data_IF_656330236800
#
_entry.id   IF_656330236800
#
_cell.length_a   1.000
_cell.length_b   1.000
_cell.length_c   1.000
_cell.angle_alpha   90.00
_cell.angle_beta   90.00
_cell.angle_gamma   90.00
#
_symmetry.space_group_name_H-M   'P 1'
#
loop_
_entity.id
_entity.type
_entity.pdbx_description
1 polymer ?
#
# COMPACT_ATOMS: atom_id res chain seq x y z
N UNK A 1 -12.19 -3.60 -30.12
CA UNK A 1 -12.95 -4.01 -29.05
C UNK A 1 -11.86 -4.04 -28.38
N UNK A 2 -11.94 -3.06 -27.06
CA UNK A 2 -11.12 -3.20 -26.07
C UNK A 2 -11.16 -4.41 -25.10
N UNK A 3 -10.07 -4.63 -24.26
CA UNK A 3 -10.55 -6.07 -23.30
C UNK A 3 -9.92 -5.28 -21.74
N UNK A 4 -10.87 -5.57 -20.87
CA UNK A 4 -11.00 -4.88 -19.71
C UNK A 4 -9.90 -6.45 -18.77
N UNK A 5 -8.79 -5.85 -18.00
CA UNK A 5 -8.22 -6.91 -16.70
C UNK A 5 -8.96 -6.22 -15.57
N UNK A 6 -9.32 -7.15 -14.71
CA UNK A 6 -9.84 -7.12 -13.49
C UNK A 6 -9.03 -7.97 -12.43
N UNK A 7 -8.43 -7.29 -11.43
CA UNK A 7 -7.85 -8.49 -10.31
C UNK A 7 -7.62 -7.89 -9.00
N UNK A 8 -7.44 -8.12 -8.21
CA UNK A 8 -7.31 -8.07 -6.58
C UNK A 8 -6.00 -8.69 -6.21
N UNK A 9 -5.16 -7.74 -5.05
CA UNK A 9 -4.23 -7.96 -4.87
C UNK A 9 -4.08 -8.59 -3.45
N UNK A 10 -3.73 -9.53 -2.91
CA UNK A 10 -4.04 -10.38 -2.08
C UNK A 10 -5.30 -10.54 -0.80
N UNK A 11 -6.08 -10.73 -1.77
CA UNK A 11 -7.94 -10.90 -2.40
C UNK A 11 -8.44 -12.02 -3.30
N UNK A 12 -9.55 -11.98 -3.44
CA UNK A 12 -10.60 -12.52 -4.49
C UNK A 12 -11.31 -11.54 -5.28
N UNK A 13 -11.36 -11.71 -6.65
CA UNK A 13 -12.37 -10.76 -7.07
C UNK A 13 -13.23 -11.31 -7.34
N UNK A 14 -14.52 -11.02 -6.91
CA UNK A 14 -15.49 -11.86 -7.08
C UNK A 14 -16.40 -11.66 -8.57
N UNK A 15 -16.00 -10.01 -9.52
CA UNK A 15 -16.37 -10.01 -10.72
C UNK A 15 -16.42 -11.22 -11.56
N UNK A 16 -14.86 -11.84 -11.29
CA UNK A 16 -14.33 -12.61 -12.19
C UNK A 16 -15.22 -14.46 -12.02
N UNK A 17 -15.66 -14.86 -10.82
CA UNK A 17 -16.11 -15.83 -10.83
C UNK A 17 -15.78 -16.71 -9.83
N UNK A 18 -15.54 -18.04 -10.18
CA UNK A 18 -14.91 -19.10 -9.71
C UNK A 18 -13.97 -20.15 -10.57
N UNK A 19 -12.89 -20.83 -10.38
CA UNK A 19 -11.87 -21.28 -11.19
C UNK A 19 -12.02 -22.32 -10.37
N UNK A 20 -11.81 -23.68 -10.60
CA UNK A 20 -11.61 -25.03 -9.63
C UNK A 20 -12.75 -24.99 -8.53
N UNK A 21 -14.04 -24.20 -8.28
CA UNK A 21 -14.51 -23.91 -6.80
C UNK A 21 -14.24 -23.24 -6.23
N UNK A 22 -13.22 -22.78 -6.04
CA UNK A 22 -12.46 -21.19 -5.44
C UNK A 22 -12.56 -19.75 -6.08
N UNK A 23 -13.09 -18.77 -5.74
CA UNK A 23 -13.35 -18.00 -5.80
C UNK A 23 -11.59 -16.94 -6.86
N UNK A 24 -12.18 -16.53 -7.95
CA UNK A 24 -10.59 -16.43 -8.57
C UNK A 24 -9.82 -14.74 -8.35
N UNK A 25 -8.93 -14.86 -8.47
CA UNK A 25 -7.99 -13.11 -8.09
C UNK A 25 -7.67 -12.70 -9.31
N UNK A 26 -8.27 -12.86 -10.57
CA UNK A 26 -8.31 -12.38 -11.62
C UNK A 26 -8.62 -12.84 -12.86
N UNK A 27 -8.95 -11.97 -13.83
CA UNK A 27 -10.07 -12.51 -15.56
C UNK A 27 -9.62 -11.42 -16.13
N UNK A 28 -9.54 -11.76 -17.83
CA UNK A 28 -9.34 -11.02 -18.61
C UNK A 28 -11.31 -10.83 -18.70
N UNK A 29 -11.62 -9.71 -19.08
CA UNK A 29 -13.55 -9.51 -19.67
C UNK A 29 -12.86 -9.08 -20.93
N UNK A 30 -13.99 -8.90 -21.86
CA UNK A 30 -14.43 -8.32 -22.94
C UNK A 30 -15.17 -7.19 -22.66
N UNK A 31 -15.15 -5.90 -22.80
CA UNK A 31 -16.06 -4.54 -22.79
C UNK A 31 -17.08 -4.84 -23.57
N UNK A 32 -18.31 -5.53 -22.39
CA UNK A 32 -19.63 -4.55 -23.71
C UNK A 32 -20.07 -3.50 -22.90
N UNK A 33 -20.34 -2.37 -23.09
CA UNK A 33 -20.82 -1.04 -23.38
C UNK A 33 -21.13 -0.47 -21.77
N UNK A 34 -20.43 0.02 -22.02
CA UNK A 34 -20.19 0.50 -19.74
C UNK A 34 -20.57 0.40 -19.02
N UNK A 35 -21.02 -0.44 -18.70
CA UNK A 35 -21.92 -1.92 -17.45
C UNK A 35 -21.07 -2.77 -16.95
N UNK A 36 -20.37 -2.29 -15.50
CA UNK A 36 -19.49 -3.13 -15.35
C UNK A 36 -19.65 -4.52 -15.12
N UNK A 37 -21.66 -4.79 -14.90
CA UNK A 37 -22.57 -5.84 -14.35
C UNK A 37 -22.67 -6.73 -15.72
N UNK A 38 -21.94 -6.66 -16.66
CA UNK A 38 -22.21 -7.10 -18.27
C UNK A 38 -21.06 -7.86 -18.96
N UNK A 39 -20.19 -7.75 -17.74
CA UNK A 39 -18.47 -8.36 -18.25
C UNK A 39 -18.98 -9.52 -18.52
N UNK A 40 -18.64 -9.97 -19.38
CA UNK A 40 -18.51 -11.82 -19.53
C UNK A 40 -16.87 -12.12 -19.45
N UNK A 41 -16.16 -12.65 -18.02
CA UNK A 41 -14.98 -12.72 -17.56
C UNK A 41 -14.62 -14.17 -18.29
N UNK A 42 -13.56 -14.36 -18.71
CA UNK A 42 -12.78 -15.22 -19.57
C UNK A 42 -11.31 -15.28 -18.82
N UNK A 43 -10.77 -16.66 -19.03
CA UNK A 43 -9.44 -16.59 -18.65
C UNK A 43 -9.16 -16.15 -17.23
N UNK A 44 -9.37 -16.77 -16.23
CA UNK A 44 -9.38 -16.77 -14.54
C UNK A 44 -8.28 -16.95 -14.25
N UNK A 45 -7.67 -16.45 -13.58
CA UNK A 45 -6.75 -16.78 -13.11
C UNK A 45 -6.75 -16.75 -11.44
N UNK A 46 -5.66 -17.52 -10.57
CA UNK A 46 -5.49 -16.88 -9.11
C UNK A 46 -5.81 -18.66 -8.48
N UNK A 47 -5.81 -19.55 -9.25
CA UNK A 47 -5.72 -20.89 -8.87
C UNK A 47 -4.72 -21.15 -7.71
N UNK A 48 -3.39 -20.68 -8.19
CA UNK A 48 -2.10 -20.51 -8.00
C UNK A 48 -1.85 -19.32 -7.38
N UNK A 49 -0.82 -18.68 -6.43
CA UNK A 49 -0.67 -17.67 -5.98
C UNK A 49 1.28 -17.56 -5.16
N UNK A 50 2.05 -16.73 -6.51
CA UNK A 50 3.32 -16.63 -5.90
C UNK A 50 3.80 -15.43 -6.00
N UNK A 51 4.73 -15.26 -4.60
CA UNK A 51 5.12 -13.76 -4.50
C UNK A 51 6.31 -13.94 -4.11
N UNK A 52 7.39 -13.20 -5.06
CA UNK A 52 8.81 -13.55 -5.43
C UNK A 52 9.53 -12.00 -4.66
N UNK A 53 10.82 -11.86 -4.96
CA UNK A 53 12.18 -10.54 -4.79
C UNK A 53 12.51 -11.23 -5.89
N UNK A 54 13.01 -11.05 -6.68
CA UNK A 54 13.91 -10.80 -7.99
C UNK A 54 15.36 -10.50 -7.20
N UNK A 55 16.74 -10.90 -8.09
CA UNK A 55 17.96 -10.14 -7.89
C UNK A 55 17.94 -8.76 -7.69
N UNK A 56 17.24 -8.48 -8.63
CA UNK A 56 17.31 -6.51 -9.13
C UNK A 56 16.36 -5.53 -7.55
N UNK A 57 15.75 -6.78 -6.81
CA UNK A 57 14.90 -6.03 -5.82
C UNK A 57 13.20 -5.95 -6.52
N UNK A 58 13.08 -6.22 -7.00
CA UNK A 58 11.73 -6.13 -7.90
C UNK A 58 10.62 -7.19 -7.28
N UNK A 59 9.42 -6.69 -6.28
CA UNK A 59 8.57 -7.48 -6.32
C UNK A 59 7.47 -8.29 -7.18
N UNK A 60 7.23 -9.24 -7.79
CA UNK A 60 7.08 -10.02 -8.55
C UNK A 60 5.71 -10.77 -8.05
N UNK A 61 4.36 -10.47 -8.25
CA UNK A 61 2.98 -11.53 -8.09
C UNK A 61 2.98 -12.21 -9.03
N UNK A 62 2.52 -13.48 -9.12
CA UNK A 62 2.29 -14.06 -10.01
C UNK A 62 0.97 -15.23 -9.71
N UNK A 63 -0.08 -14.70 -10.58
CA UNK A 63 -1.66 -15.71 -10.67
C UNK A 63 -1.46 -16.37 -11.41
N UNK A 64 -1.58 -17.38 -11.58
CA UNK A 64 -1.67 -18.96 -12.60
C UNK A 64 -3.15 -19.38 -12.37
N UNK A 65 -3.86 -20.04 -13.77
CA UNK A 65 -4.80 -20.35 -14.18
C UNK A 65 -5.16 -21.79 -13.82
N UNK A 66 -6.32 -22.37 -14.36
CA UNK A 66 -5.91 -23.97 -14.64
C UNK A 66 -5.43 -23.78 -15.79
N UNK A 67 -4.38 -25.14 -15.72
CA UNK A 67 -3.78 -25.61 -16.66
C UNK A 67 -4.16 -26.04 -17.57
N UNK A 68 -4.17 -25.72 -19.01
CA UNK A 68 -4.91 -25.80 -20.07
C UNK A 68 -4.29 -27.02 -21.01
N UNK A 69 -2.45 -27.47 -20.80
CA UNK A 69 -1.75 -28.32 -21.04
C UNK A 69 -1.17 -29.42 -20.03
N UNK A 70 -1.07 -30.69 -20.81
CA UNK A 70 -0.59 -31.82 -20.36
C UNK A 70 1.08 -30.96 -19.50
N UNK A 71 1.52 -30.40 -19.88
CA UNK A 71 3.26 -30.02 -19.30
C UNK A 71 2.62 -29.24 -18.25
N UNK A 72 1.61 -28.45 -17.55
CA UNK A 72 1.29 -28.21 -16.45
C UNK A 72 1.14 -26.29 -16.51
N UNK A 73 0.95 -25.69 -17.82
CA UNK A 73 1.56 -24.31 -17.83
C UNK A 73 0.03 -23.59 -18.34
N UNK A 74 0.03 -22.70 -17.59
CA UNK A 74 -1.73 -22.12 -17.46
C UNK A 74 -1.57 -20.79 -17.92
N UNK A 75 -2.38 -19.69 -18.32
CA UNK A 75 -2.94 -18.60 -18.22
C UNK A 75 -2.14 -17.79 -16.97
N UNK A 76 -1.46 -16.62 -17.29
CA UNK A 76 -0.91 -15.87 -15.90
C UNK A 76 -1.02 -14.46 -15.84
N UNK A 77 -1.05 -13.92 -14.92
CA UNK A 77 -1.11 -12.58 -14.43
C UNK A 77 0.28 -12.33 -13.39
N UNK A 78 1.11 -11.43 -14.24
CA UNK A 78 2.37 -11.28 -14.03
C UNK A 78 2.52 -9.71 -13.65
N UNK A 79 2.01 -9.54 -12.28
CA UNK A 79 2.28 -8.52 -11.35
C UNK A 79 3.53 -7.65 -10.89
N UNK A 80 4.11 -7.04 -11.54
CA UNK A 80 5.37 -6.17 -11.30
C UNK A 80 5.32 -5.12 -10.20
N UNK A 81 5.49 -4.95 -8.97
CA UNK A 81 5.32 -3.67 -8.18
C UNK A 81 7.25 -2.94 -8.11
N UNK A 82 6.72 -1.67 -8.26
CA UNK A 82 7.91 -0.79 -8.28
C UNK A 82 7.86 0.24 -7.56
N UNK A 83 8.56 0.76 -6.83
CA UNK A 83 8.68 1.59 -5.53
C UNK A 83 8.76 2.95 -6.38
N UNK A 84 7.63 3.96 -5.88
CA UNK A 84 6.95 4.83 -5.84
C UNK A 84 6.37 5.88 -4.96
N UNK A 85 7.47 6.75 -3.96
CA UNK A 85 6.99 6.81 -2.71
C UNK A 85 5.79 7.92 -2.82
N UNK A 86 6.00 8.78 -3.93
CA UNK A 86 4.50 9.44 -3.79
C UNK A 86 2.97 8.88 -4.12
N UNK A 87 3.40 7.66 -4.41
CA UNK A 87 1.72 7.05 -4.96
C UNK A 87 1.60 6.21 -3.70
N UNK A 88 1.17 6.32 -3.05
CA UNK A 88 -0.40 5.28 -2.70
C UNK A 88 -1.59 5.56 -2.49
N UNK A 89 -2.42 4.45 -2.20
CA UNK A 89 -2.05 2.99 -2.77
C UNK A 89 -1.49 3.05 -4.20
N UNK A 90 -1.89 3.76 -5.43
CA UNK A 90 -1.65 3.22 -6.81
C UNK A 90 -2.30 2.70 -6.96
N UNK A 91 -2.03 2.60 -8.73
CA UNK A 91 -3.27 1.80 -9.68
C UNK A 91 -2.83 1.33 -11.10
N UNK A 92 -2.71 -0.23 -11.11
CA UNK A 92 -2.01 -1.01 -11.98
C UNK A 92 -1.97 -0.47 -13.58
N UNK A 93 -0.59 -0.94 -14.27
CA UNK A 93 -1.05 -0.05 -16.12
C UNK A 93 -0.49 -1.52 -16.54
N UNK A 94 -1.44 -1.56 -17.10
CA UNK A 94 -1.12 -2.81 -18.46
C UNK A 94 0.14 -2.71 -18.93
N UNK A 95 1.16 -3.69 -19.50
CA UNK A 95 2.05 -2.90 -20.03
C UNK A 95 2.08 -4.29 -21.62
N UNK A 96 2.18 -5.37 -21.04
CA UNK A 96 2.07 -6.56 -22.54
C UNK A 96 1.32 -7.62 -22.38
N UNK A 97 0.97 -8.65 -23.13
CA UNK A 97 0.57 -9.72 -23.44
C UNK A 97 0.70 -10.74 -24.27
N UNK A 98 1.64 -11.53 -23.31
CA UNK A 98 2.66 -12.81 -24.49
C UNK A 98 1.57 -14.01 -24.93
N UNK A 99 1.58 -14.27 -25.88
CA UNK A 99 0.41 -15.06 -26.50
C UNK A 99 1.26 -16.19 -27.18
N UNK A 100 1.13 -17.38 -26.56
CA UNK A 100 1.61 -18.47 -26.87
C UNK A 100 0.24 -19.31 -27.95
N UNK A 101 0.67 -18.90 -29.10
CA UNK A 101 -0.82 -19.62 -29.67
C UNK A 101 -0.68 -21.16 -30.11
N UNK A 102 0.25 -21.59 -30.09
CA UNK A 102 -0.12 -22.83 -29.97
C UNK A 102 -0.51 -23.66 -28.67
N UNK A 103 -0.18 -23.38 -27.63
CA UNK A 103 -0.88 -23.47 -26.72
C UNK A 103 -1.86 -22.95 -25.92
N UNK A 104 -2.54 -22.12 -26.84
CA UNK A 104 -3.80 -21.13 -26.35
C UNK A 104 -3.54 -20.63 -24.46
N UNK A 105 -2.15 -20.37 -24.43
CA UNK A 105 -1.35 -20.09 -23.29
C UNK A 105 -1.56 -18.32 -23.24
N UNK A 106 -1.91 -17.45 -22.21
CA UNK A 106 -1.79 -16.04 -22.26
C UNK A 106 -1.04 -15.55 -21.19
N UNK A 107 0.54 -15.14 -20.88
CA UNK A 107 0.68 -14.41 -19.74
C UNK A 107 0.58 -12.84 -19.89
N UNK A 108 0.37 -12.24 -19.03
CA UNK A 108 -0.02 -11.03 -18.39
C UNK A 108 0.45 -10.12 -17.93
N UNK A 109 0.97 -8.84 -18.82
CA UNK A 109 2.01 -8.43 -17.65
C UNK A 109 1.68 -7.08 -17.52
N UNK A 110 1.45 -6.56 -15.63
CA UNK A 110 1.06 -5.04 -15.49
C UNK A 110 2.35 -4.76 -14.64
N UNK A 111 2.47 -3.61 -14.36
CA UNK A 111 3.49 -2.71 -13.14
C UNK A 111 2.03 -1.68 -12.64
N UNK A 112 2.56 -2.34 -11.45
CA UNK A 112 2.03 -1.22 -9.96
C UNK A 112 3.01 -0.44 -9.49
N UNK A 113 2.25 0.64 -9.51
CA UNK A 113 3.75 1.68 -8.93
C UNK A 113 2.92 1.96 -7.10
N UNK A 114 3.67 1.83 -6.42
CA UNK A 114 3.47 1.85 -4.97
C UNK A 114 4.57 2.51 -4.10
N UNK A 115 3.86 3.29 -2.65
CA UNK A 115 5.13 3.43 -2.14
C UNK A 115 5.16 1.97 -1.26
N UNK A 116 4.19 1.28 -1.48
CA UNK A 116 4.40 -0.31 -0.32
C UNK A 116 5.97 -1.22 -0.85
N UNK A 117 6.04 -0.59 -2.20
CA UNK A 117 7.25 -1.72 -2.38
C UNK A 117 8.72 -0.92 -2.60
N UNK A 118 8.84 0.25 -1.81
CA UNK A 118 9.53 1.07 -1.26
C UNK A 118 9.95 0.73 0.02
N UNK A 119 12.24 0.42 -0.13
CA UNK A 119 12.74 0.31 1.23
C UNK A 119 12.26 1.53 2.02
N UNK A 120 12.21 1.40 3.40
CA UNK A 120 11.64 2.06 4.64
C UNK A 120 13.29 3.35 4.45
N UNK A 121 12.41 4.12 4.23
CA UNK A 121 13.74 5.45 4.74
C UNK A 121 12.96 6.51 4.18
N UNK A 122 14.13 7.47 4.25
CA UNK A 122 13.32 9.58 4.61
C UNK A 122 12.97 9.48 3.27
N UNK A 123 11.99 10.14 3.11
CA UNK A 123 10.80 10.79 2.11
C UNK A 123 11.29 12.17 2.02
N UNK A 124 11.06 12.65 0.64
CA UNK A 124 11.14 13.95 0.35
C UNK A 124 9.65 14.75 1.33
N UNK A 125 9.84 15.87 1.82
CA UNK A 125 8.95 16.49 2.53
C UNK A 125 8.42 17.62 2.21
N UNK A 126 8.72 17.73 0.61
CA UNK A 126 7.59 18.57 -0.14
C UNK A 126 6.87 17.67 -1.16
N UNK A 127 5.43 18.65 -1.08
CA UNK A 127 4.68 18.38 -1.92
C UNK A 127 3.92 19.32 -2.54
N UNK A 128 3.22 18.80 -3.95
CA UNK A 128 2.56 19.73 -4.77
C UNK A 128 1.32 18.95 -5.44
N UNK A 129 0.29 20.00 -5.16
CA UNK A 129 -1.29 19.76 -5.30
C UNK A 129 -1.56 19.97 -6.46
N UNK A 130 -2.59 19.02 -7.06
CA UNK A 130 -2.95 19.52 -8.77
C UNK A 130 -3.24 20.69 -9.12
N UNK A 131 -3.46 21.52 -7.90
CA UNK A 131 -3.65 23.37 -8.69
C UNK A 131 -1.99 24.01 -9.10
N UNK A 132 -0.54 22.94 -8.04
CA UNK A 132 0.37 23.82 -8.58
C UNK A 132 1.04 24.62 -7.00
N UNK A 133 -0.17 24.43 -5.88
CA UNK A 133 0.57 24.86 -4.87
C UNK A 133 1.57 23.85 -3.97
N UNK A 134 2.73 24.60 -3.59
CA UNK A 134 3.79 23.76 -3.20
C UNK A 134 3.32 23.57 -1.44
N UNK A 135 3.80 23.04 -0.62
CA UNK A 135 3.74 22.58 0.78
C UNK A 135 4.91 22.00 0.78
N UNK A 136 5.96 22.60 1.76
CA UNK A 136 7.41 22.18 2.60
C UNK A 136 6.73 21.85 4.29
N UNK A 137 6.96 20.48 4.24
CA UNK A 137 6.87 20.20 5.85
C UNK A 137 8.21 19.84 6.22
N UNK A 138 9.72 20.30 5.96
CA UNK A 138 10.91 20.05 6.39
C UNK A 138 11.51 20.84 7.37
N UNK A 139 10.18 21.67 7.51
CA UNK A 139 10.68 22.58 9.35
C UNK A 139 9.63 21.51 10.63
N UNK A 140 9.20 20.56 9.92
CA UNK A 140 8.49 19.50 10.91
C UNK A 140 9.65 18.22 10.89
N UNK A 141 10.39 18.20 10.54
CA UNK A 141 11.29 16.71 10.17
C UNK A 141 12.60 17.78 10.73
N UNK A 142 13.05 18.39 10.97
CA UNK A 142 14.31 19.43 11.47
C UNK A 142 14.12 19.24 13.53
N UNK A 143 12.63 19.41 13.68
CA UNK A 143 12.42 18.99 15.25
C UNK A 143 14.03 18.17 16.20
N UNK A 144 14.16 18.94 16.57
CA UNK A 144 15.50 18.54 17.49
C UNK A 144 15.37 17.24 18.72
N UNK A 145 13.90 17.22 19.16
CA UNK A 145 13.17 16.19 19.62
C UNK A 145 12.04 15.53 19.16
N UNK A 146 11.46 14.44 18.76
CA UNK A 146 10.13 13.78 18.29
C UNK A 146 8.93 14.48 18.65
N UNK A 147 7.82 14.65 18.30
CA UNK A 147 6.83 14.89 18.01
C UNK A 147 6.03 14.30 19.43
N UNK A 148 5.30 14.67 20.42
CA UNK A 148 4.77 14.22 21.07
C UNK A 148 3.49 14.03 21.34
N UNK A 149 2.31 13.58 20.80
CA UNK A 149 0.86 13.36 21.60
C UNK A 149 0.60 12.19 22.80
N UNK A 150 0.41 13.15 23.93
CA UNK A 150 -0.04 12.17 24.48
C UNK A 150 -1.81 12.27 24.78
N UNK A 151 -1.94 10.82 25.10
CA UNK A 151 -3.41 10.48 25.78
C UNK A 151 -3.44 10.06 27.06
N UNK A 152 -4.76 9.73 27.81
CA UNK A 152 -4.95 9.27 29.10
C UNK A 152 -6.27 8.05 28.39
N UNK A 153 -5.49 7.10 28.19
CA UNK A 153 -7.06 5.85 28.06
C UNK A 153 -7.19 5.32 29.41
N UNK A 154 -8.31 4.64 29.57
CA UNK A 154 -8.70 3.44 30.55
C UNK A 154 -7.92 3.67 32.22
N UNK A 155 -8.49 4.32 33.18
CA UNK A 155 -8.55 4.82 34.38
C UNK A 155 -7.30 5.28 34.75
N UNK A 156 -6.96 6.25 33.73
CA UNK A 156 -5.56 6.93 33.92
C UNK A 156 -4.33 6.36 33.43
N UNK A 157 -4.03 5.70 32.84
CA UNK A 157 -2.96 5.09 31.77
C UNK A 157 -2.56 5.82 30.81
N UNK A 158 -1.62 6.47 30.90
CA UNK A 158 -1.02 7.64 30.06
C UNK A 158 -0.29 6.45 29.28
N UNK A 159 -0.47 7.22 27.51
CA UNK A 159 0.18 6.61 26.68
C UNK A 159 0.72 7.86 25.62
N UNK A 160 1.77 7.59 25.21
CA UNK A 160 2.59 8.50 24.66
C UNK A 160 2.92 7.99 23.15
N UNK A 161 2.81 8.99 22.56
CA UNK A 161 2.97 8.56 20.66
C UNK A 161 4.23 9.52 20.66
N UNK A 162 5.07 8.64 20.29
CA UNK A 162 6.10 9.14 19.11
C UNK A 162 6.06 9.49 17.94
N UNK A 163 5.99 11.32 17.11
CA UNK A 163 6.09 11.16 15.74
C UNK A 163 6.60 11.48 15.42
N UNK A 164 7.47 11.01 14.10
CA UNK A 164 8.53 11.80 13.20
C UNK A 164 7.42 12.29 11.39
N UNK A 165 7.84 13.28 10.97
CA UNK A 165 8.16 13.62 9.80
C UNK A 165 8.81 13.66 8.86
N UNK A 166 8.37 12.74 7.53
CA UNK A 166 9.34 12.76 6.45
C UNK A 166 10.42 11.76 6.81
N UNK A 167 11.13 11.69 7.98
CA UNK A 167 12.69 11.63 8.50
C UNK A 167 11.87 10.09 9.71
N UNK A 168 12.76 9.09 9.84
CA UNK A 168 12.49 8.77 11.05
C UNK A 168 12.91 8.86 12.50
N UNK A 169 11.77 8.63 13.58
CA UNK A 169 12.48 8.63 15.03
C UNK A 169 13.90 8.52 14.85
N UNK A 170 14.33 9.32 15.91
CA UNK A 170 15.72 9.05 16.75
C UNK A 170 15.18 7.81 17.60
N UNK A 171 16.10 7.01 18.27
CA UNK A 171 15.96 6.14 19.40
C UNK A 171 15.30 6.20 20.39
N UNK A 172 14.14 5.24 20.14
CA UNK A 172 13.34 5.61 21.32
C UNK A 172 12.96 3.91 22.12
N UNK A 173 14.04 3.99 23.42
CA UNK A 173 13.74 3.01 24.41
C UNK A 173 12.27 1.90 23.80
N UNK A 174 13.02 0.80 23.46
CA UNK A 174 11.97 -0.26 23.05
C UNK A 174 11.30 -0.41 22.26
N UNK A 175 11.40 0.77 21.07
CA UNK A 175 10.67 0.87 19.78
C UNK A 175 11.61 0.18 18.75
N UNK A 176 11.33 -0.79 18.54
CA UNK A 176 12.20 -1.85 17.62
C UNK A 176 11.73 -1.65 16.11
N UNK A 177 12.56 -1.50 15.21
CA UNK A 177 12.00 -1.46 13.83
C UNK A 177 13.33 -0.34 13.05
N UNK A 178 13.16 -0.61 11.50
CA UNK A 178 13.82 0.22 10.60
C UNK A 178 13.11 1.48 9.80
N UNK A 179 13.39 2.40 10.19
CA UNK A 179 12.94 4.27 9.64
C UNK A 179 11.80 3.36 10.44
N UNK A 180 11.72 3.64 11.63
CA UNK A 180 10.08 3.97 12.38
C UNK A 180 9.25 5.60 12.44
N UNK A 181 8.17 5.49 12.06
CA UNK A 181 8.03 7.16 11.58
C UNK A 181 6.83 7.20 12.93
N UNK A 182 6.42 6.56 13.42
CA UNK A 182 5.72 6.62 14.67
C UNK A 182 5.85 5.43 15.71
N UNK A 183 5.70 5.35 17.03
CA UNK A 183 5.54 4.68 17.98
C UNK A 183 5.23 4.64 19.72
N UNK A 184 4.04 3.98 19.63
CA UNK A 184 3.44 4.36 21.16
C UNK A 184 4.22 3.73 22.12
N UNK A 185 4.31 4.36 23.46
CA UNK A 185 5.14 3.92 24.41
C UNK A 185 3.88 4.11 25.56
N UNK A 186 3.51 3.11 26.17
CA UNK A 186 2.87 2.54 27.47
C UNK A 186 4.11 1.92 28.73
N UNK A 187 2.90 1.55 29.97
CA UNK A 187 3.67 1.47 31.06
C UNK A 187 4.19 -0.52 30.27
N UNK A 188 3.20 -0.90 29.40
CA UNK A 188 3.12 -1.99 29.30
C UNK A 188 3.60 -2.41 28.23
N UNK A 189 3.93 -1.69 27.27
CA UNK A 189 3.97 -1.72 25.74
C UNK A 189 4.99 -0.98 24.99
N UNK A 190 5.34 -1.16 24.15
CA UNK A 190 6.10 -0.19 23.07
C UNK A 190 5.76 -1.10 22.28
N UNK A 191 5.25 -0.10 20.69
CA UNK A 191 4.38 -0.59 19.46
C UNK A 191 4.95 0.20 18.54
N UNK A 192 5.59 -0.44 17.27
CA UNK A 192 6.16 0.34 16.35
C UNK A 192 4.56 0.56 16.01
N UNK A 193 3.99 1.83 15.18
CA UNK A 193 3.02 1.97 14.77
C UNK A 193 2.85 2.23 13.15
N UNK A 194 3.95 2.27 12.95
CA UNK A 194 4.28 2.28 11.47
C UNK A 194 5.89 3.01 10.98
N UNK A 195 6.09 2.46 9.87
CA UNK A 195 7.19 3.09 9.03
C UNK A 195 7.33 4.42 7.51
N UNK A 196 8.84 4.93 8.31
CA UNK A 196 8.25 5.88 6.99
C UNK A 196 8.78 5.36 5.44
N UNK A 197 8.05 5.74 4.54
CA UNK A 197 7.64 4.93 3.21
C UNK A 197 7.16 5.69 2.44
N UNK A 198 6.03 6.32 2.52
CA UNK A 198 5.51 7.20 2.21
C UNK A 198 5.67 8.64 2.11
N UNK A 199 5.73 9.62 0.94
CA UNK A 199 5.72 11.09 0.44
C UNK A 199 4.16 10.99 1.32
N UNK A 200 4.56 12.73 1.49
CA UNK A 200 2.76 13.07 2.17
C UNK A 200 2.38 13.40 1.11
N UNK A 201 0.85 13.52 1.33
CA UNK A 201 -0.35 12.87 0.72
C UNK A 201 -1.16 13.80 0.57
N UNK A 202 -1.51 14.63 -0.79
CA UNK A 202 -2.87 15.57 -0.66
C UNK A 202 -4.09 14.95 -1.29
N UNK A 203 -4.91 15.43 -0.44
CA UNK A 203 -6.00 15.32 -0.38
C UNK A 203 -7.23 16.45 -1.25
N UNK A 204 -8.32 15.68 -2.08
CA UNK A 204 -8.67 16.71 -2.69
C UNK A 204 -8.88 18.33 -2.22
N UNK A 205 -9.74 18.32 -1.02
CA UNK A 205 -9.74 19.62 -0.77
C UNK A 205 -8.39 20.62 0.00
N UNK A 206 -7.47 19.88 -0.66
CA UNK A 206 -5.85 20.77 -0.53
C UNK A 206 -5.31 20.19 1.02
N UNK A 207 -6.50 19.36 2.16
CA UNK A 207 -5.62 18.66 3.20
C UNK A 207 -4.02 18.13 2.78
N UNK A 208 -3.15 17.84 3.78
CA UNK A 208 -2.47 17.34 3.76
C UNK A 208 -1.94 15.82 4.22
N UNK A 209 -1.63 15.28 4.42
CA UNK A 209 -1.57 13.44 5.18
C UNK A 209 -0.45 12.74 5.20
N UNK A 210 0.24 12.78 6.37
CA UNK A 210 1.35 11.60 6.41
C UNK A 210 0.62 10.14 6.48
N UNK A 211 0.92 9.04 5.97
CA UNK A 211 0.41 7.25 6.65
C UNK A 211 1.72 6.58 6.44
N UNK A 212 1.65 6.29 7.50
CA UNK A 212 2.64 5.28 8.13
C UNK A 212 2.24 3.87 8.27
N UNK A 213 2.49 3.27 7.35
CA UNK A 213 1.91 1.23 7.83
C UNK A 213 3.09 0.71 7.78
N UNK A 214 2.42 -0.60 7.95
CA UNK A 214 3.79 -1.76 7.75
C UNK A 214 4.49 -1.67 9.67
N UNK A 215 3.82 -0.99 10.78
CA UNK A 215 4.00 -1.17 11.82
C UNK A 215 3.85 -2.85 12.79
N UNK A 216 4.30 -2.93 13.77
CA UNK A 216 4.10 -4.27 14.54
C UNK A 216 2.28 -5.27 14.34
N UNK A 217 2.54 -6.37 14.58
CA UNK A 217 1.16 -7.21 14.06
C UNK A 217 0.17 -6.67 15.56
N UNK A 218 -0.96 -6.41 15.02
CA UNK A 218 -1.81 -6.16 15.42
C UNK A 218 -3.44 -7.06 14.88
N UNK A 219 -3.04 -8.51 15.54
CA UNK A 219 -4.33 -9.24 14.84
C UNK A 219 -3.72 -10.55 13.50
N UNK A 220 -4.73 -9.77 13.15
CA UNK A 220 -4.09 -10.33 11.54
C UNK A 220 -4.03 -9.19 10.57
N UNK A 221 -3.65 -8.15 11.33
CA UNK A 221 -3.14 -6.87 9.85
C UNK A 221 -1.96 -6.26 10.76
N UNK A 222 -1.43 -5.21 10.79
CA UNK A 222 -0.17 -4.26 11.04
C UNK A 222 -1.33 -2.90 11.41
N UNK A 223 0.02 -2.57 12.41
CA UNK A 223 -0.32 -0.94 12.65
C UNK A 223 0.14 -0.27 11.79
N UNK A 224 -0.80 0.96 11.89
CA UNK A 224 -0.56 2.30 10.95
C UNK A 224 -0.93 3.57 11.56
N UNK A 225 -0.45 4.55 11.69
CA UNK A 225 -0.79 6.26 11.89
C UNK A 225 -0.89 6.65 10.50
N UNK A 226 -2.19 7.91 10.81
CA UNK A 226 -2.43 9.00 10.04
C UNK A 226 -2.44 10.26 10.42
N UNK A 227 -1.50 11.06 9.66
CA UNK A 227 -1.51 12.29 10.63
C UNK A 227 -2.03 13.23 9.38
N UNK A 228 -3.11 13.66 10.10
CA UNK A 228 -3.48 14.79 9.03
C UNK A 228 -2.76 16.19 9.48
N UNK A 229 -2.73 16.91 8.57
CA UNK A 229 -1.81 18.72 8.41
C UNK A 229 -2.78 19.52 8.06
N UNK A 230 -3.16 20.07 8.79
CA UNK A 230 -4.58 21.80 8.71
C UNK A 230 -3.26 22.89 9.05
N UNK A 231 -3.69 23.60 8.14
CA UNK A 231 -2.86 25.05 7.92
C UNK A 231 -3.19 25.76 9.29
N UNK A 232 -2.86 26.12 9.87
CA UNK A 232 -3.09 27.35 11.18
C UNK A 232 -1.87 28.46 10.88
N UNK A 233 -2.26 29.67 11.59
CA UNK A 233 -1.35 30.86 11.85
C UNK A 233 0.08 30.20 12.92
N UNK A 234 -0.44 29.06 13.62
CA UNK A 234 0.37 29.32 14.89
C UNK A 234 1.32 27.54 14.89
N UNK A 235 2.10 27.38 15.06
CA UNK A 235 2.75 25.91 15.26
C UNK A 235 2.33 25.41 16.52
N UNK A 236 1.37 23.96 15.91
CA UNK A 236 0.66 23.15 16.75
C UNK A 236 1.42 21.91 17.22
N UNK A 237 1.03 21.50 18.25
CA UNK A 237 1.38 19.55 18.63
C UNK A 237 0.45 19.43 17.91
N UNK A 238 0.78 17.86 17.98
CA UNK A 238 -0.28 16.93 17.36
C UNK A 238 -0.92 16.21 18.57
N UNK A 239 -2.01 16.24 18.20
CA UNK A 239 -3.61 15.67 18.97
C UNK A 239 -3.30 14.32 18.37
N UNK A 240 -4.08 13.35 19.42
CA UNK A 240 -4.47 12.37 19.23
C UNK A 240 -5.68 12.39 18.86
N UNK A 241 -6.45 11.92 17.94
CA UNK A 241 -7.59 12.01 17.44
C UNK A 241 -8.29 10.94 17.85
N UNK A 242 -8.05 9.64 17.58
CA UNK A 242 -8.81 8.14 17.40
C UNK A 242 -8.25 7.04 16.98
N UNK A 243 -8.38 6.00 18.06
CA UNK A 243 -7.90 4.75 17.42
C UNK A 243 -8.91 3.74 16.53
N UNK A 244 -8.88 3.29 15.47
CA UNK A 244 -10.04 2.09 14.91
C UNK A 244 -9.12 0.90 14.90
N UNK A 245 -10.13 -0.19 15.49
CA UNK A 245 -9.65 -1.93 15.30
C UNK A 245 -9.50 -2.41 14.40
#
# INVERSE_FOLDING_TARGET
IGKTFLFNVCGEMPACGTLDGKPASGCEAEAQMDDVKTLKPGRLVGLEKSLQLSTEGFITLNYTGLPSHPNGRADAFIIRFVCNDDVYPGTPKFLHQDIDSSLGIRDTFFEFETALACVPSPVDCQVTDPAGNEYDLSGLSKARKPWTAVDTFDEGKKRTFYLSVCTPLPYIPGCHGTAVGSCLVTEDKKLNLGVVQISPQVGANGSLSLVYVNGDKCKNQRFSTRINLECAHTTGSPTFQLQND
#
